data_IF_520418879445
#
_entry.id   IF_520418879445
#
_cell.length_a   1.000
_cell.length_b   1.000
_cell.length_c   1.000
_cell.angle_alpha   90.00
_cell.angle_beta   90.00
_cell.angle_gamma   90.00
#
_symmetry.space_group_name_H-M   'P 1'
#
loop_
_entity.id
_entity.type
_entity.pdbx_description
1 polymer ?
#
# COMPACT_ATOMS: atom_id res chain seq x y z
N UNK A 1 11.27 -13.16 18.17
CA UNK A 1 12.18 -12.45 19.12
C UNK A 1 12.04 -12.39 20.46
N UNK A 2 13.47 -11.88 20.73
CA UNK A 2 12.85 -11.94 22.60
C UNK A 2 12.28 -10.90 22.81
N UNK A 3 11.79 -9.50 22.28
CA UNK A 3 11.00 -8.28 22.39
C UNK A 3 9.23 -8.79 22.05
N UNK A 4 8.87 -9.71 20.88
CA UNK A 4 8.04 -10.10 20.36
C UNK A 4 7.15 -8.89 19.25
N UNK A 5 8.38 -8.03 19.25
CA UNK A 5 7.83 -6.69 18.43
C UNK A 5 6.84 -6.96 17.09
N UNK A 6 6.26 -6.36 16.83
CA UNK A 6 5.44 -6.84 15.16
C UNK A 6 6.59 -5.80 14.22
N UNK A 7 6.88 -7.15 12.96
CA UNK A 7 8.09 -6.83 12.08
C UNK A 7 6.80 -5.44 11.17
N UNK A 8 7.94 -5.22 10.05
CA UNK A 8 7.12 -4.64 8.98
C UNK A 8 7.11 -5.31 7.77
N UNK A 9 5.80 -5.11 6.91
CA UNK A 9 5.36 -6.07 5.71
C UNK A 9 4.87 -4.70 4.47
N UNK A 10 5.58 -4.64 3.49
CA UNK A 10 5.23 -3.49 2.51
C UNK A 10 5.12 -4.42 1.37
N UNK A 11 3.83 -4.12 0.94
CA UNK A 11 3.29 -4.56 0.05
C UNK A 11 3.87 -4.30 -1.07
N UNK A 12 4.36 -3.20 -1.56
CA UNK A 12 4.85 -2.61 -2.88
C UNK A 12 6.08 -3.46 -3.44
N UNK A 13 7.04 -4.59 -1.94
CA UNK A 13 8.29 -4.92 -2.52
C UNK A 13 8.17 -6.38 -3.00
N UNK A 14 6.68 -6.97 -3.41
CA UNK A 14 6.19 -8.43 -3.28
C UNK A 14 6.13 -8.81 -4.74
N UNK A 15 6.11 -7.62 -5.69
CA UNK A 15 5.98 -8.03 -7.56
C UNK A 15 6.83 -8.51 -8.23
N UNK A 16 8.26 -8.39 -7.48
CA UNK A 16 9.29 -8.60 -8.45
C UNK A 16 10.15 -10.52 -8.20
N UNK A 17 9.63 -11.20 -7.33
CA UNK A 17 10.33 -12.35 -7.18
C UNK A 17 8.82 -13.81 -7.14
N UNK A 18 9.47 -14.90 -6.47
CA UNK A 18 8.47 -16.12 -6.36
C UNK A 18 7.51 -15.70 -5.53
N UNK A 19 6.55 -16.78 -5.45
CA UNK A 19 5.27 -17.27 -4.06
C UNK A 19 5.52 -16.80 -2.84
N UNK A 20 6.91 -17.32 -2.92
CA UNK A 20 7.61 -17.39 -1.07
C UNK A 20 8.17 -15.89 -0.82
N UNK A 21 7.62 -15.15 -1.89
CA UNK A 21 8.60 -13.54 -0.88
C UNK A 21 7.05 -13.11 0.15
N UNK A 22 8.21 -12.50 1.12
CA UNK A 22 7.60 -12.54 2.62
C UNK A 22 6.84 -11.18 2.40
N UNK A 23 6.51 -10.80 1.76
CA UNK A 23 6.09 -9.22 1.07
C UNK A 23 4.74 -9.57 0.51
N UNK A 24 4.35 -10.67 0.52
CA UNK A 24 2.92 -11.15 -0.34
C UNK A 24 2.04 -11.52 1.25
N UNK A 25 0.99 -10.94 1.13
CA UNK A 25 0.47 -10.90 1.95
C UNK A 25 -0.42 -12.55 2.58
N UNK A 26 -0.33 -13.12 1.90
CA UNK A 26 -0.07 -14.80 1.96
C UNK A 26 0.80 -15.69 2.60
N UNK A 27 1.89 -14.45 2.66
CA UNK A 27 3.19 -15.17 3.82
C UNK A 27 3.56 -14.41 4.82
N UNK A 28 2.24 -13.68 5.30
CA UNK A 28 2.26 -12.70 6.52
C UNK A 28 2.19 -13.66 7.63
N UNK A 29 3.09 -13.51 8.81
CA UNK A 29 2.80 -13.79 9.98
C UNK A 29 1.60 -12.50 10.71
N UNK A 30 1.04 -13.25 11.80
CA UNK A 30 -0.02 -12.19 12.61
C UNK A 30 0.35 -11.56 13.39
N UNK A 31 1.48 -11.46 13.73
CA UNK A 31 2.15 -10.10 14.58
C UNK A 31 3.19 -9.77 13.68
N UNK A 32 2.50 -8.98 12.68
CA UNK A 32 3.09 -7.86 11.69
C UNK A 32 2.45 -6.72 11.49
N UNK A 33 3.16 -5.22 10.86
CA UNK A 33 2.33 -4.09 10.37
C UNK A 33 1.84 -4.12 9.11
N UNK A 34 1.72 -4.49 8.02
CA UNK A 34 1.70 -4.36 6.50
C UNK A 34 0.69 -3.31 6.50
N UNK A 35 1.75 -2.48 5.47
CA UNK A 35 1.71 -1.93 4.73
C UNK A 35 1.43 -1.67 3.44
N UNK A 36 1.12 -0.16 2.60
CA UNK A 36 0.93 -0.47 0.52
C UNK A 36 2.53 -0.13 0.39
N UNK A 37 2.66 1.27 1.27
CA UNK A 37 3.91 1.31 1.13
C UNK A 37 4.07 2.68 2.08
N UNK A 38 5.12 2.67 2.79
CA UNK A 38 5.65 3.85 3.43
C UNK A 38 6.20 5.62 2.96
N UNK A 39 6.18 6.05 3.47
CA UNK A 39 6.85 7.68 2.88
C UNK A 39 8.43 7.72 2.27
N UNK A 40 8.89 6.86 2.67
CA UNK A 40 9.78 6.25 1.62
C UNK A 40 9.91 5.90 -0.13
N UNK A 41 8.42 5.10 0.05
CA UNK A 41 8.12 4.56 -1.31
C UNK A 41 7.69 5.63 -2.44
N UNK A 42 7.51 5.15 -3.44
CA UNK A 42 7.02 6.29 -4.19
C UNK A 42 4.81 5.82 -3.83
N UNK A 43 4.20 6.42 -4.30
CA UNK A 43 2.30 6.14 -3.71
C UNK A 43 2.67 4.74 -5.01
N UNK A 44 1.01 4.22 -4.64
CA UNK A 44 0.45 3.02 -5.22
C UNK A 44 0.71 3.18 -6.25
N UNK A 45 0.07 4.15 -6.90
CA UNK A 45 0.05 4.62 -8.43
C UNK A 45 1.14 4.81 -8.92
N UNK A 46 1.94 6.02 -8.58
CA UNK A 46 3.12 6.19 -9.18
C UNK A 46 4.03 4.76 -9.77
N UNK A 47 4.45 4.31 -8.75
CA UNK A 47 5.17 3.06 -8.69
C UNK A 47 4.20 1.93 -9.36
N UNK A 48 3.12 1.57 -9.54
CA UNK A 48 2.37 1.19 -10.64
C UNK A 48 2.36 1.79 -11.95
N UNK A 49 2.66 2.94 -12.42
CA UNK A 49 3.16 3.53 -14.00
C UNK A 49 3.96 3.18 -13.85
N UNK A 50 5.47 3.20 -13.32
CA UNK A 50 6.67 2.96 -13.57
C UNK A 50 7.07 1.72 -13.26
N UNK A 51 6.66 0.93 -13.08
CA UNK A 51 7.22 -0.85 -12.54
C UNK A 51 7.25 -1.46 -13.75
N UNK A 52 8.04 -2.28 -13.96
CA UNK A 52 8.50 -3.16 -15.22
C UNK A 52 7.04 -3.84 -15.50
N UNK A 53 6.58 -4.41 -16.52
CA UNK A 53 5.34 -4.91 -17.21
C UNK A 53 5.30 -6.68 -16.44
N UNK A 54 6.09 -7.07 -16.35
CA UNK A 54 6.25 -7.92 -15.88
C UNK A 54 5.63 -8.10 -13.80
N UNK A 55 6.33 -7.21 -13.36
CA UNK A 55 5.39 -6.78 -12.39
C UNK A 55 4.24 -6.56 -12.07
N UNK A 56 3.78 -5.69 -13.24
CA UNK A 56 2.48 -5.42 -12.89
C UNK A 56 1.32 -6.49 -13.39
N UNK A 57 1.86 -7.29 -14.17
CA UNK A 57 1.43 -8.49 -14.59
C UNK A 57 1.30 -9.78 -13.13
N UNK A 58 1.96 -10.01 -12.41
CA UNK A 58 1.82 -10.59 -11.52
C UNK A 58 1.01 -9.84 -10.22
N UNK A 59 1.14 -8.64 -10.31
CA UNK A 59 0.46 -7.62 -9.10
C UNK A 59 -1.24 -8.36 -9.66
N UNK A 60 -1.77 -8.33 -11.04
CA UNK A 60 -2.85 -8.76 -11.07
C UNK A 60 -3.28 -9.26 -10.73
N UNK A 61 -2.65 -10.52 -11.58
CA UNK A 61 -2.68 -11.63 -11.60
C UNK A 61 -3.17 -12.63 -9.54
N UNK A 62 -1.94 -11.65 -8.85
CA UNK A 62 -2.07 -12.23 -7.52
C UNK A 62 -3.34 -11.56 -6.88
N UNK A 63 -3.74 -10.40 -7.16
CA UNK A 63 -5.21 -9.48 -6.69
C UNK A 63 -6.08 -10.51 -7.21
N UNK A 64 -6.23 -10.73 -8.41
CA UNK A 64 -7.08 -10.84 -9.48
C UNK A 64 -7.79 -9.77 -9.77
N UNK A 65 -7.16 -8.83 -10.09
CA UNK A 65 -7.69 -6.99 -10.56
C UNK A 65 -6.91 -6.31 -11.97
N UNK A 66 -7.77 -5.71 -12.46
CA UNK A 66 -7.25 -5.29 -14.17
C UNK A 66 -5.93 -4.06 -13.08
N UNK A 67 -5.89 -3.82 -12.21
CA UNK A 67 -5.22 -2.49 -11.83
C UNK A 67 -5.62 -1.64 -12.43
N UNK A 68 -6.82 -1.63 -12.86
CA UNK A 68 -7.60 0.31 -12.89
C UNK A 68 -7.59 1.03 -11.85
N UNK A 69 -7.73 0.24 -10.96
CA UNK A 69 -7.64 1.03 -9.70
C UNK A 69 -6.51 0.71 -8.48
N UNK A 70 -5.27 0.49 -8.78
CA UNK A 70 -4.27 -0.14 -8.26
C UNK A 70 -4.14 0.35 -6.53
N UNK A 71 -4.25 1.68 -6.50
CA UNK A 71 -3.59 1.98 -4.95
C UNK A 71 -4.99 1.18 -4.36
N UNK A 72 -6.43 1.39 -4.46
CA UNK A 72 -7.45 0.45 -3.43
C UNK A 72 -7.68 -0.83 -3.90
N UNK A 73 -6.70 -0.95 -4.86
CA UNK A 73 -6.54 -2.99 -5.27
C UNK A 73 -5.60 -3.25 -4.48
N UNK A 74 -4.02 -2.72 -3.91
CA UNK A 74 -3.57 -2.70 -2.96
C UNK A 74 -4.04 -2.76 -1.31
N UNK A 75 -4.65 -1.68 -0.96
CA UNK A 75 -5.34 -1.08 0.12
C UNK A 75 -5.89 -2.65 0.47
N UNK A 76 -6.70 -2.86 -0.04
CA UNK A 76 -7.89 -3.81 -0.27
C UNK A 76 -7.15 -5.02 0.18
N UNK A 77 -5.76 -5.67 -0.71
CA UNK A 77 -4.91 -6.62 -0.39
C UNK A 77 -4.15 -6.36 1.34
N UNK A 78 -3.48 -5.23 1.25
CA UNK A 78 -3.41 -5.19 2.98
C UNK A 78 -4.27 -5.13 3.73
N UNK A 79 -5.55 -5.00 3.85
CA UNK A 79 -6.11 -5.13 4.52
C UNK A 79 -7.24 -6.52 4.56
N UNK A 80 -7.27 -7.10 3.88
CA UNK A 80 -7.20 -7.98 3.89
C UNK A 80 -6.54 -9.11 4.44
N UNK A 81 -5.35 -9.24 4.59
CA UNK A 81 -4.48 -10.13 5.37
C UNK A 81 -4.31 -10.29 6.47
N UNK A 82 -4.02 -11.37 6.84
CA UNK A 82 -3.61 -11.54 8.41
C UNK A 82 -2.89 -10.57 9.48
N UNK A 83 -2.20 -9.88 8.95
CA UNK A 83 -1.60 -8.77 10.18
C UNK A 83 -2.27 -8.32 11.38
N UNK A 84 -1.82 -7.78 11.87
CA UNK A 84 -2.40 -7.31 13.41
C UNK A 84 -2.98 -5.64 13.31
N UNK A 85 -1.96 -5.08 12.49
CA UNK A 85 -1.86 -4.00 11.53
C UNK A 85 -2.05 -3.43 10.38
N UNK A 86 -3.07 -2.87 9.76
CA UNK A 86 -2.91 -2.43 8.17
C UNK A 86 -2.59 -1.05 8.13
N UNK A 87 -2.05 -0.60 7.21
CA UNK A 87 -1.38 0.83 6.97
C UNK A 87 -1.44 1.34 5.64
N UNK A 88 -2.00 2.50 5.02
CA UNK A 88 -1.22 2.85 3.79
C UNK A 88 -1.53 4.14 4.20
N UNK A 89 -0.36 5.13 2.91
CA UNK A 89 -0.19 6.63 3.20
C UNK A 89 -1.46 7.21 2.53
N UNK A 90 -1.94 8.57 2.88
CA UNK A 90 -3.28 9.11 2.58
C UNK A 90 -2.98 9.50 1.18
N UNK A 91 -1.84 9.26 0.46
CA UNK A 91 -1.61 9.55 -1.21
C UNK A 91 -1.70 8.35 -1.57
N UNK A 92 -2.04 6.94 -1.25
CA UNK A 92 -2.88 5.92 -1.48
C UNK A 92 -4.32 5.86 -2.11
N UNK A 93 -5.03 6.63 -0.66
CA UNK A 93 -6.11 6.67 -0.36
C UNK A 93 -7.04 7.73 -1.48
N UNK A 94 -5.99 8.67 -1.64
CA UNK A 94 -6.19 9.57 -2.37
C UNK A 94 -6.09 9.29 -4.06
N UNK A 95 -5.24 7.83 -3.75
CA UNK A 95 -5.08 7.74 -5.66
C UNK A 95 -4.30 8.57 -6.60
N UNK A 96 -3.10 9.43 -5.42
CA UNK A 96 -2.07 10.30 -6.21
C UNK A 96 -0.84 9.42 -6.99
N UNK A 97 -0.51 9.97 -7.99
CA UNK A 97 0.68 9.80 -8.81
C UNK A 97 1.81 10.12 -8.14
N UNK A 98 3.39 9.60 -8.89
CA UNK A 98 4.34 10.19 -8.04
C UNK A 98 4.94 11.47 -7.97
N UNK A 99 3.90 12.51 -8.41
CA UNK A 99 4.10 13.92 -7.63
C UNK A 99 3.59 14.33 -6.30
N UNK A 100 2.61 12.93 -5.80
CA UNK A 100 2.74 12.95 -4.10
C UNK A 100 3.56 12.07 -3.36
N UNK A 101 4.58 11.65 -3.89
CA UNK A 101 5.48 11.06 -3.27
C UNK A 101 5.97 12.07 -2.00
N UNK A 102 6.51 11.65 -0.82
CA UNK A 102 6.67 12.42 0.79
C UNK A 102 7.94 12.59 0.38
N UNK A 103 8.84 11.28 -0.02
CA UNK A 103 10.46 11.23 0.37
C UNK A 103 10.98 10.80 -0.90
N UNK A 104 12.29 11.02 -1.18
CA UNK A 104 13.13 10.10 -2.17
C UNK A 104 14.33 9.90 -1.61
N UNK A 105 14.31 8.86 -0.79
CA UNK A 105 16.14 8.51 -0.48
C UNK A 105 17.06 8.85 -1.04
N UNK A 106 18.46 9.41 -0.70
CA UNK A 106 19.66 9.65 -0.99
C UNK A 106 19.18 10.77 -1.61
N UNK A 107 18.12 11.55 -1.86
CA UNK A 107 18.15 13.04 -2.29
C UNK A 107 17.86 13.93 -1.02
N UNK A 108 18.93 14.68 -1.07
CA UNK A 108 19.18 15.89 -0.30
C UNK A 108 18.13 17.48 0.24
N UNK A 109 17.18 17.60 -1.18
CA UNK A 109 15.71 18.48 -0.68
C UNK A 109 14.93 18.10 -1.50
N UNK A 110 13.72 18.86 -1.77
CA UNK A 110 12.47 18.42 -2.61
C UNK A 110 11.73 17.06 -2.29
N UNK A 111 11.83 16.97 -0.71
CA UNK A 111 11.15 15.82 0.25
C UNK A 111 10.35 16.68 1.16
N UNK A 112 9.40 15.85 1.75
CA UNK A 112 8.37 16.39 2.64
C UNK A 112 7.69 17.49 2.29
N UNK A 113 7.36 17.46 1.22
CA UNK A 113 6.60 18.90 0.44
C UNK A 113 5.45 18.83 0.33
N UNK A 114 4.65 17.26 0.75
CA UNK A 114 3.44 16.86 0.16
C UNK A 114 2.70 17.52 1.30
N UNK A 115 1.18 18.41 0.63
CA UNK A 115 0.05 18.06 1.35
C UNK A 115 -1.48 18.16 0.50
N UNK A 116 -2.07 17.65 1.33
CA UNK A 116 -3.66 17.63 0.73
C UNK A 116 -4.41 18.72 0.83
N UNK A 117 -5.34 19.19 -0.18
CA UNK A 117 -6.44 19.94 -0.11
C UNK A 117 -7.63 19.33 1.24
N UNK A 118 -8.27 20.66 1.87
CA UNK A 118 -9.46 19.82 2.90
C UNK A 118 -10.42 19.26 2.09
N UNK A 119 -10.32 19.61 0.69
CA UNK A 119 -11.61 18.83 0.47
C UNK A 119 -11.38 17.72 -0.72
N UNK A 120 -10.46 17.11 -0.80
CA UNK A 120 -9.50 16.10 -1.01
C UNK A 120 -10.49 14.90 0.03
N UNK A 121 -10.57 14.85 1.54
CA UNK A 121 -10.78 14.54 2.31
C UNK A 121 -12.86 14.34 2.67
N UNK A 122 -13.60 13.83 1.99
CA UNK A 122 -14.71 14.06 1.90
C UNK A 122 -15.65 12.85 2.10
N UNK A 123 -16.77 12.78 2.22
CA UNK A 123 -17.59 11.53 2.60
C UNK A 123 -17.70 10.39 1.95
N UNK A 124 -17.73 10.21 0.43
CA UNK A 124 -16.93 9.27 -0.41
C UNK A 124 -15.83 8.69 -0.03
N UNK A 125 -15.11 9.20 0.18
CA UNK A 125 -13.94 8.70 0.85
C UNK A 125 -13.89 7.98 1.84
N UNK A 126 -14.21 8.76 3.04
CA UNK A 126 -14.61 8.25 4.43
C UNK A 126 -15.37 6.59 4.10
N UNK A 127 -16.58 6.69 3.28
CA UNK A 127 -17.53 5.82 3.28
C UNK A 127 -17.04 4.56 2.81
N UNK A 128 -15.97 4.85 1.36
CA UNK A 128 -15.40 3.61 0.80
C UNK A 128 -14.26 3.39 1.73
N UNK A 129 -13.56 4.68 2.66
CA UNK A 129 -12.68 3.15 3.86
C UNK A 129 -13.64 2.46 4.84
N UNK A 130 -14.33 2.81 5.37
CA UNK A 130 -15.65 2.12 6.51
C UNK A 130 -16.44 0.79 5.85
N UNK A 131 -16.65 0.81 4.60
CA UNK A 131 -16.87 -0.33 4.09
C UNK A 131 -15.77 -1.27 3.76
N UNK A 132 -14.83 -1.20 3.34
CA UNK A 132 -13.41 -1.98 3.87
C UNK A 132 -13.16 -2.46 4.86
N UNK A 133 -13.19 -1.32 6.12
CA UNK A 133 -13.13 -1.72 7.33
C UNK A 133 -14.10 -2.97 7.63
N UNK A 134 -15.03 -2.60 7.46
CA UNK A 134 -16.01 -3.34 7.94
C UNK A 134 -15.94 -4.74 7.15
N UNK A 135 -15.71 -5.30 5.95
CA UNK A 135 -15.61 -6.00 4.91
C UNK A 135 -14.29 -7.16 5.33
N UNK A 136 -13.91 -6.34 6.20
CA UNK A 136 -12.07 -7.25 6.67
C UNK A 136 -12.35 -7.36 8.44
N UNK A 137 -13.50 -6.77 8.61
CA UNK A 137 -13.39 -6.58 10.28
C UNK A 137 -12.47 -5.72 11.26
N UNK A 138 -12.35 -4.37 10.13
CA UNK A 138 -10.50 -3.40 11.22
C UNK A 138 -11.25 -2.38 11.27
N UNK A 139 -12.48 -2.35 11.99
CA UNK A 139 -12.72 -1.25 12.58
C UNK A 139 -12.60 -1.16 13.69
#
# INVERSE_FOLDING_TARGET
>A
DENALPGMKIFQFSFSSTPEDPFLPHNYPRNCVAYTGTHDNDTSLGWYESAPEEEKDLCRRYLARSGQDISWDLIRGVWSSVAMFSLCPLQDLLSMDTRARMNYPGRPSGNWGWRYLPDQINTALAERLKDLNFLYSRD
#
